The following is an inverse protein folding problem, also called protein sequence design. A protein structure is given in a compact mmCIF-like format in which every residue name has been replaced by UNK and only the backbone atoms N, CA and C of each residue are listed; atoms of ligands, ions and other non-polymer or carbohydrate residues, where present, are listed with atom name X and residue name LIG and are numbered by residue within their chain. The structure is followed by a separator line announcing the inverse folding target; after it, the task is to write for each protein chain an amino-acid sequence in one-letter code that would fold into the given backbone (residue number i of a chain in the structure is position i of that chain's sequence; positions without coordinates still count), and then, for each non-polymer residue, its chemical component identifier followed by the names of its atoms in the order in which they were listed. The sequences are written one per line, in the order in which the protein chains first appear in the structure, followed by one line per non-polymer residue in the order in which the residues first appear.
data_IF_503308316320
#
_entry.id   IF_503308316320
#
_cell.length_a   1.000
_cell.length_b   1.000
_cell.length_c   1.000
_cell.angle_alpha   90.00
_cell.angle_beta   90.00
_cell.angle_gamma   90.00
#
_symmetry.space_group_name_H-M   'P 1'
#
loop_
_entity.id
_entity.type
_entity.pdbx_description
1 polymer ?
#
# COMPACT_ATOMS: atom_id res chain seq x y z
N UNK A 1 5.79 5.78 -27.73
CA UNK A 1 6.29 6.34 -29.00
C UNK A 1 7.63 7.30 -28.78
N UNK A 2 6.82 8.23 -27.93
CA UNK A 2 7.64 9.74 -27.65
C UNK A 2 7.76 9.70 -26.51
N UNK A 3 9.11 10.24 -25.97
CA UNK A 3 9.66 11.03 -24.92
C UNK A 3 10.78 12.30 -25.27
N UNK A 4 10.85 13.22 -24.41
CA UNK A 4 12.45 14.16 -24.19
C UNK A 4 13.04 13.51 -24.87
N UNK A 5 13.65 12.31 -24.73
CA UNK A 5 15.06 12.08 -25.32
C UNK A 5 14.64 11.06 -27.02
N UNK A 6 13.13 10.75 -27.24
CA UNK A 6 13.19 10.29 -28.83
C UNK A 6 11.42 11.01 -29.07
N UNK A 7 12.04 12.59 -29.36
CA UNK A 7 11.07 13.12 -29.71
C UNK A 7 10.43 13.24 -31.55
N UNK A 8 9.53 13.36 -31.96
CA UNK A 8 9.14 12.48 -33.47
C UNK A 8 9.29 14.07 -34.32
N UNK A 9 9.25 13.81 -35.58
CA UNK A 9 8.70 15.00 -36.10
C UNK A 9 7.26 14.60 -37.02
N UNK A 10 6.70 15.93 -37.40
CA UNK A 10 5.88 15.74 -38.34
C UNK A 10 5.69 14.02 -39.38
N UNK A 11 6.83 14.27 -39.86
CA UNK A 11 7.20 13.28 -41.02
C UNK A 11 7.26 11.67 -40.47
N UNK A 12 7.85 11.96 -39.35
CA UNK A 12 7.71 10.39 -38.42
C UNK A 12 6.45 10.24 -38.02
N UNK A 13 5.97 10.78 -37.59
CA UNK A 13 4.64 10.54 -36.90
C UNK A 13 3.58 10.20 -38.08
N UNK A 14 3.56 10.98 -39.42
CA UNK A 14 2.87 10.51 -40.15
C UNK A 14 3.47 9.13 -41.15
N UNK A 15 4.57 8.81 -41.04
CA UNK A 15 4.76 7.28 -41.43
C UNK A 15 4.56 6.25 -40.52
N UNK A 16 4.51 6.61 -39.46
CA UNK A 16 4.18 5.28 -38.25
C UNK A 16 2.24 5.62 -38.22
N UNK A 17 1.80 6.57 -37.94
CA UNK A 17 0.43 6.17 -38.20
C UNK A 17 -0.02 5.45 -39.87
N UNK A 18 0.92 5.96 -40.97
CA UNK A 18 0.74 4.77 -42.00
C UNK A 18 1.23 2.93 -41.96
N UNK A 19 2.26 3.04 -41.40
CA UNK A 19 2.48 1.46 -41.09
C UNK A 19 2.43 0.68 -39.76
N UNK A 20 2.13 1.86 -39.00
CA UNK A 20 1.51 0.75 -37.74
C UNK A 20 0.22 0.83 -37.53
N UNK A 21 -0.35 1.62 -38.19
CA UNK A 21 -2.14 1.75 -37.59
C UNK A 21 -3.13 1.86 -39.14
N UNK A 22 -2.02 1.81 -40.35
CA UNK A 22 -3.11 1.49 -41.32
C UNK A 22 -4.06 3.04 -42.12
N UNK A 23 -3.28 3.77 -41.18
CA UNK A 23 -4.08 5.61 -41.38
C UNK A 23 -3.25 6.37 -42.19
N UNK A 24 -3.34 6.18 -43.74
CA UNK A 24 -2.82 7.28 -44.79
C UNK A 24 -3.94 8.72 -44.38
N UNK A 25 -2.43 9.61 -43.66
CA UNK A 25 -3.23 10.84 -43.32
C UNK A 25 -1.70 12.00 -44.19
N UNK A 26 -2.63 12.98 -44.54
CA UNK A 26 -1.69 14.33 -45.42
C UNK A 26 -0.98 14.78 -44.17
N UNK A 27 0.13 15.53 -44.43
CA UNK A 27 1.18 16.40 -43.80
C UNK A 27 0.22 17.52 -42.67
N UNK A 28 -0.84 18.16 -43.44
CA UNK A 28 -1.43 19.51 -42.84
C UNK A 28 -2.53 18.59 -41.73
N UNK A 29 -3.16 17.59 -42.44
CA UNK A 29 -4.18 17.08 -40.73
C UNK A 29 -3.14 16.42 -39.87
N UNK A 30 -1.76 15.97 -40.11
CA UNK A 30 -0.89 15.76 -38.89
C UNK A 30 -0.72 17.16 -38.27
N UNK A 31 -0.23 18.27 -38.81
CA UNK A 31 0.16 19.47 -38.56
C UNK A 31 -1.34 19.99 -37.43
N UNK A 32 -2.18 20.06 -38.43
CA UNK A 32 -3.56 20.87 -37.68
C UNK A 32 -3.86 20.32 -36.34
N UNK A 33 -3.72 18.62 -36.27
CA UNK A 33 -4.76 17.82 -35.36
C UNK A 33 -3.44 18.19 -33.79
N UNK A 34 -1.78 18.13 -34.32
CA UNK A 34 -0.59 18.57 -33.19
C UNK A 34 -0.82 20.08 -33.09
N UNK A 35 -1.33 21.09 -33.53
CA UNK A 35 -1.85 22.36 -32.96
C UNK A 35 -3.03 22.56 -32.28
N UNK A 36 -4.07 21.50 -32.56
CA UNK A 36 -5.36 21.27 -31.83
C UNK A 36 -4.82 20.72 -30.57
N UNK A 37 -4.31 19.71 -30.51
CA UNK A 37 -3.84 19.19 -29.20
C UNK A 37 -2.89 19.75 -27.88
N UNK A 38 -2.36 20.48 -28.62
CA UNK A 38 -1.35 21.67 -27.68
C UNK A 38 -1.96 22.64 -27.30
N UNK A 39 -3.09 23.46 -28.25
CA UNK A 39 -3.70 24.17 -27.88
C UNK A 39 -5.12 24.03 -26.88
N UNK A 40 -5.71 22.82 -27.13
CA UNK A 40 -6.70 22.24 -26.36
C UNK A 40 -5.69 22.08 -24.60
N UNK A 41 -4.78 21.55 -24.67
CA UNK A 41 -3.74 21.11 -23.14
C UNK A 41 -4.78 20.14 -22.87
N UNK A 42 -5.31 19.18 -23.58
CA UNK A 42 -5.49 18.27 -22.72
C UNK A 42 -4.28 16.90 -22.99
N UNK A 43 -3.90 17.11 -23.49
CA UNK A 43 -2.92 16.28 -24.09
C UNK A 43 -1.36 16.68 -23.37
N UNK A 44 -0.84 16.73 -22.39
CA UNK A 44 0.74 16.92 -22.07
C UNK A 44 1.91 16.78 -23.23
N UNK A 45 1.56 17.66 -24.32
CA UNK A 45 2.36 17.27 -25.37
C UNK A 45 3.77 18.86 -24.98
N UNK A 46 4.68 18.37 -25.20
CA UNK A 46 5.69 19.35 -25.46
C UNK A 46 6.43 18.99 -27.21
N UNK A 47 7.23 19.82 -27.71
CA UNK A 47 7.66 20.21 -28.74
C UNK A 47 8.74 21.43 -28.64
N UNK A 48 9.70 21.28 -29.91
CA UNK A 48 10.36 22.41 -30.76
C UNK A 48 10.18 22.83 -32.16
N UNK A 49 10.43 23.94 -31.97
CA UNK A 49 10.53 24.43 -33.48
C UNK A 49 11.50 24.95 -34.33
N UNK A 50 11.25 24.97 -35.17
CA UNK A 50 12.14 25.03 -36.16
C UNK A 50 11.81 26.45 -37.01
N UNK A 51 12.57 27.71 -36.81
CA UNK A 51 12.39 28.49 -38.10
C UNK A 51 12.64 28.19 -39.91
N UNK A 52 11.89 28.25 -40.46
CA UNK A 52 12.11 28.52 -42.18
C UNK A 52 11.89 29.54 -42.75
N UNK A 53 12.61 29.93 -43.51
CA UNK A 53 12.23 30.66 -44.38
C UNK A 53 11.91 30.63 -45.84
N UNK A 54 10.58 30.63 -46.42
CA UNK A 54 10.31 30.28 -47.37
C UNK A 54 9.72 32.10 -48.24
N UNK A 55 9.42 32.03 -49.49
CA UNK A 55 9.64 33.18 -50.59
C UNK A 55 7.69 33.19 -50.23
N UNK A 56 7.12 33.97 -50.25
CA UNK A 56 5.45 33.87 -50.31
C UNK A 56 4.62 34.18 -51.55
N UNK A 57 4.14 32.73 -51.92
CA UNK A 57 3.81 32.73 -53.54
C UNK A 57 3.48 33.62 -54.23
N UNK A 58 3.05 34.87 -53.21
CA UNK A 58 2.08 35.97 -53.76
C UNK A 58 3.04 37.31 -54.10
N UNK A 59 3.72 37.40 -53.04
CA UNK A 59 4.59 38.76 -52.83
C UNK A 59 6.07 38.63 -53.47
N UNK A 60 6.40 37.34 -53.50
CA UNK A 60 7.97 37.16 -53.60
C UNK A 60 9.05 37.25 -52.20
N UNK A 61 8.54 37.72 -51.31
CA UNK A 61 8.83 38.50 -50.14
C UNK A 61 9.58 36.69 -49.05
N UNK A 62 10.53 37.06 -48.30
CA UNK A 62 10.48 35.73 -47.59
C UNK A 62 9.94 36.20 -46.04
N UNK A 63 9.17 34.86 -45.78
CA UNK A 63 8.33 35.28 -44.57
C UNK A 63 9.16 33.67 -43.92
N UNK A 64 8.71 34.05 -42.66
CA UNK A 64 9.23 33.61 -41.78
C UNK A 64 8.48 32.30 -40.98
N UNK A 65 8.78 31.34 -41.64
CA UNK A 65 7.40 30.18 -40.63
C UNK A 65 8.07 29.26 -39.97
N UNK A 66 7.15 29.27 -38.62
CA UNK A 66 7.74 28.19 -37.32
C UNK A 66 7.31 26.96 -37.94
N UNK A 67 7.90 25.55 -37.28
CA UNK A 67 7.66 24.35 -38.12
C UNK A 67 8.01 24.13 -36.83
N UNK A 68 6.71 23.52 -36.90
CA UNK A 68 6.39 22.08 -35.34
C UNK A 68 7.82 20.89 -35.76
N UNK A 69 8.95 21.03 -34.78
CA UNK A 69 9.25 19.67 -35.12
C UNK A 69 9.50 18.76 -33.41
N UNK A 70 10.20 17.30 -33.31
CA UNK A 70 10.61 17.05 -32.24
C UNK A 70 9.12 17.12 -31.22
N UNK A 71 8.61 16.83 -31.57
CA UNK A 71 7.01 16.37 -30.72
C UNK A 71 7.34 15.34 -30.16
N UNK A 72 6.97 15.35 -28.52
CA UNK A 72 6.81 14.39 -27.57
C UNK A 72 5.29 14.42 -26.34
N UNK A 73 5.41 13.18 -26.23
CA UNK A 73 3.97 13.07 -25.04
C UNK A 73 5.27 13.10 -23.68
N UNK A 74 4.76 14.49 -22.56
CA UNK A 74 4.98 14.19 -21.41
C UNK A 74 4.37 13.34 -20.65
N UNK A 75 5.09 11.89 -20.22
CA UNK A 75 4.61 10.66 -19.27
C UNK A 75 4.00 11.60 -18.02
N UNK A 76 2.93 11.24 -17.18
CA UNK A 76 2.51 11.87 -16.13
C UNK A 76 3.60 11.36 -14.81
N UNK A 77 3.93 10.32 -15.07
CA UNK A 77 5.05 9.54 -14.05
C UNK A 77 6.61 9.85 -15.04
N UNK A 78 7.21 10.09 -14.30
CA UNK A 78 8.82 10.04 -14.48
C UNK A 78 9.14 8.20 -14.46
N UNK A 79 9.75 7.25 -15.34
CA UNK A 79 10.45 6.21 -15.12
C UNK A 79 10.73 5.62 -13.51
N UNK A 80 11.48 6.63 -13.07
CA UNK A 80 11.46 6.28 -11.71
C UNK A 80 10.45 6.18 -10.57
N UNK A 81 9.46 7.19 -10.66
CA UNK A 81 8.24 7.34 -9.96
C UNK A 81 7.53 5.64 -10.05
N UNK A 82 7.30 5.61 -11.72
CA UNK A 82 6.68 4.18 -12.45
C UNK A 82 6.98 3.03 -11.58
N UNK A 83 8.67 2.78 -11.94
CA UNK A 83 9.24 1.73 -11.24
C UNK A 83 9.11 1.82 -9.81
N UNK A 84 9.19 2.86 -9.12
CA UNK A 84 8.57 2.80 -7.41
C UNK A 84 7.01 2.36 -6.98
N UNK A 85 6.57 2.49 -8.15
CA UNK A 85 5.06 1.94 -7.85
C UNK A 85 5.09 0.76 -8.38
N UNK A 86 5.66 0.25 -9.28
CA UNK A 86 6.06 -1.35 -9.73
C UNK A 86 6.24 -2.13 -8.78
N UNK A 87 7.47 -1.23 -8.67
CA UNK A 87 7.97 -2.19 -7.18
C UNK A 87 7.51 -2.42 -5.77
N UNK A 88 6.65 -1.51 -5.38
CA UNK A 88 5.50 -1.33 -4.63
C UNK A 88 4.57 -2.66 -4.51
N UNK A 89 3.89 -2.79 -5.92
CA UNK A 89 2.98 -3.60 -6.18
C UNK A 89 3.60 -4.87 -6.17
N UNK A 90 5.20 -5.41 -6.75
CA UNK A 90 5.94 -6.58 -6.21
C UNK A 90 6.03 -6.65 -4.92
N UNK A 91 6.36 -6.03 -3.97
CA UNK A 91 6.82 -6.35 -2.58
C UNK A 91 5.14 -6.32 -1.62
N UNK A 92 4.21 -6.07 -2.30
CA UNK A 92 2.79 -6.49 -1.38
C UNK A 92 2.73 -7.88 -1.27
N UNK A 93 2.46 -7.93 0.14
CA UNK A 93 2.11 -9.36 0.37
C UNK A 93 0.81 -9.67 0.86
N UNK A 94 0.18 -8.32 0.32
CA UNK A 94 -1.72 -8.75 0.04
C UNK A 94 -1.97 -9.10 -0.91
N UNK A 95 -1.61 -8.36 -2.19
CA UNK A 95 -1.95 -8.73 -3.63
C UNK A 95 -1.56 -10.31 -4.16
N UNK A 96 -2.28 -10.81 -4.22
CA UNK A 96 -2.13 -12.22 -5.39
C UNK A 96 -1.75 -11.90 -6.22
N UNK A 97 -0.56 -12.99 -6.64
CA UNK A 97 0.61 -13.15 -7.81
C UNK A 97 -0.60 -12.67 -9.43
N UNK A 98 -1.32 -13.04 -9.44
CA UNK A 98 -2.28 -13.29 -10.82
C UNK A 98 -2.50 -11.99 -10.98
N UNK A 99 -3.18 -10.63 -9.87
CA UNK A 99 -3.36 -9.85 -9.53
C UNK A 99 -2.28 -8.56 -9.80
N UNK A 100 -1.10 -9.44 -9.24
CA UNK A 100 -0.07 -8.72 -9.57
C UNK A 100 0.24 -8.04 -10.94
N UNK A 101 0.37 -9.76 -12.02
CA UNK A 101 0.78 -9.33 -12.75
C UNK A 101 -0.06 -8.46 -13.58
N UNK A 102 -1.77 -8.38 -13.51
CA UNK A 102 -2.34 -7.49 -14.45
C UNK A 102 -2.10 -6.53 -14.06
N UNK A 103 -1.75 -5.52 -12.58
CA UNK A 103 -1.52 -4.27 -12.27
C UNK A 103 -0.44 -3.84 -13.27
N UNK A 104 0.89 -4.50 -12.85
CA UNK A 104 1.93 -4.07 -13.48
C UNK A 104 1.83 -4.37 -14.82
N UNK A 105 1.07 -4.89 -15.87
CA UNK A 105 0.91 -4.75 -17.46
C UNK A 105 -0.06 -3.76 -17.37
N UNK A 106 -0.79 -3.15 -16.85
CA UNK A 106 -1.67 -1.79 -16.45
C UNK A 106 -0.54 -0.58 -16.42
N UNK A 107 0.02 -0.71 -15.44
CA UNK A 107 1.56 0.07 -15.05
C UNK A 107 2.05 0.53 -16.48
N UNK A 108 2.58 -0.60 -16.56
CA UNK A 108 3.91 -0.35 -18.01
C UNK A 108 2.88 0.78 -19.06
N UNK A 109 1.65 0.56 -19.69
CA UNK A 109 1.04 0.92 -19.96
C UNK A 109 0.80 2.46 -20.19
N UNK A 110 1.38 3.00 -19.07
CA UNK A 110 1.18 4.19 -18.82
C UNK A 110 2.71 5.07 -18.95
N UNK A 111 3.38 4.54 -18.97
CA UNK A 111 4.80 4.73 -19.85
C UNK A 111 5.19 4.57 -21.30
N UNK A 112 6.01 4.82 -21.82
CA UNK A 112 6.35 4.65 -23.55
C UNK A 112 6.95 3.03 -23.84
N UNK A 113 7.57 3.08 -25.04
CA UNK A 113 7.98 1.94 -25.36
C UNK A 113 10.01 1.51 -24.89
N UNK A 114 10.02 2.55 -24.55
CA UNK A 114 11.30 2.93 -24.32
C UNK A 114 11.98 2.42 -22.63
N UNK A 115 10.33 2.35 -22.24
CA UNK A 115 10.45 2.16 -21.09
C UNK A 115 10.47 0.49 -20.53
N UNK A 116 11.70 0.46 -19.85
CA UNK A 116 12.54 -1.18 -19.57
C UNK A 116 12.65 -1.72 -18.04
N UNK A 117 11.07 -2.11 -17.70
CA UNK A 117 11.19 -2.69 -16.73
C UNK A 117 11.56 -4.11 -16.66
N UNK A 118 12.22 -4.49 -15.68
CA UNK A 118 13.22 -5.91 -15.48
C UNK A 118 12.61 -6.05 -13.92
N UNK A 119 11.87 -6.97 -13.47
CA UNK A 119 11.76 -7.45 -12.26
C UNK A 119 13.01 -8.19 -12.14
N UNK A 120 13.81 -8.89 -12.77
CA UNK A 120 14.53 -9.72 -13.03
C UNK A 120 16.15 -9.55 -11.82
N UNK A 121 16.29 -8.61 -11.54
CA UNK A 121 16.93 -7.83 -10.54
C UNK A 121 16.50 -7.30 -8.93
N UNK A 122 15.32 -7.75 -8.80
CA UNK A 122 14.28 -8.07 -7.94
C UNK A 122 13.65 -8.72 -7.70
N UNK A 123 13.54 -9.71 -6.94
CA UNK A 123 12.95 -10.37 -6.22
C UNK A 123 12.06 -10.84 -5.17
N UNK A 124 11.00 -10.59 -5.62
CA UNK A 124 9.97 -10.63 -4.18
C UNK A 124 9.99 -12.31 -3.95
N UNK A 125 10.35 -12.79 -2.58
CA UNK A 125 10.07 -14.03 -1.97
C UNK A 125 8.68 -14.27 -1.92
N UNK A 126 7.88 -14.85 -2.87
CA UNK A 126 6.92 -15.38 -2.73
C UNK A 126 6.69 -16.85 -2.80
N UNK A 127 6.53 -17.26 -1.51
CA UNK A 127 5.81 -18.72 -1.73
C UNK A 127 4.77 -18.76 -2.12
N UNK A 128 5.12 -19.79 -3.63
CA UNK A 128 4.00 -19.98 -4.38
C UNK A 128 2.65 -21.22 -3.88
N UNK A 129 3.14 -21.67 -2.55
CA UNK A 129 2.72 -22.60 -2.05
C UNK A 129 1.61 -22.31 -1.10
N UNK A 130 1.20 -20.83 -1.07
CA UNK A 130 0.06 -20.11 -0.05
C UNK A 130 -1.31 -20.05 -0.80
N UNK A 131 -2.43 -20.50 -0.38
CA UNK A 131 -3.76 -19.99 -0.76
C UNK A 131 -3.82 -18.66 -0.24
N UNK A 132 -4.41 -17.40 -1.65
CA UNK A 132 -4.45 -16.03 -1.01
C UNK A 132 -5.78 -15.51 -1.97
N UNK A 133 -6.54 -14.67 -0.61
CA UNK A 133 -7.82 -14.68 -0.85
C UNK A 133 -7.75 -13.27 -1.81
N UNK A 134 -8.62 -14.11 -3.20
CA UNK A 134 -8.95 -13.24 -4.59
C UNK A 134 -9.68 -12.34 -4.07
N UNK A 135 -10.65 -12.25 -3.23
CA UNK A 135 -11.63 -10.78 -2.80
C UNK A 135 -11.18 -10.32 -2.24
N UNK A 136 -9.86 -9.89 -2.06
CA UNK A 136 -9.59 -8.45 -1.49
C UNK A 136 -9.69 -7.25 -1.95
N UNK A 137 -10.17 -6.99 -3.11
CA UNK A 137 -10.83 -5.80 -3.86
C UNK A 137 -11.88 -5.77 -3.28
N UNK A 138 -12.46 -6.53 -3.65
CA UNK A 138 -13.79 -6.57 -3.58
C UNK A 138 -14.24 -6.07 -2.25
N UNK A 139 -13.17 -6.92 -1.19
CA UNK A 139 -13.81 -6.45 0.05
C UNK A 139 -13.42 -5.16 0.66
N UNK A 140 -12.37 -4.57 0.53
CA UNK A 140 -12.12 -3.24 0.27
C UNK A 140 -13.22 -2.24 -0.62
N UNK A 141 -13.69 -2.37 -1.93
CA UNK A 141 -14.56 -1.52 -1.91
C UNK A 141 -16.18 -1.79 -1.18
N UNK A 142 -16.47 -3.01 -0.87
CA UNK A 142 -17.64 -2.85 -0.23
C UNK A 142 -17.29 -2.39 1.28
N UNK A 143 -16.23 -2.70 1.91
CA UNK A 143 -15.98 -1.87 3.14
C UNK A 143 -15.77 -0.48 2.92
N UNK A 144 -15.18 -0.25 2.22
CA UNK A 144 -15.33 1.39 1.70
C UNK A 144 -16.87 2.34 1.86
N UNK A 145 -17.74 1.27 0.89
CA UNK A 145 -18.90 1.41 0.61
C UNK A 145 -19.71 1.82 1.81
N UNK A 146 -19.37 0.67 2.83
CA UNK A 146 -20.60 0.25 4.03
C UNK A 146 -20.03 1.81 5.06
N UNK A 147 -18.56 2.02 5.35
CA UNK A 147 -18.09 3.16 6.27
C UNK A 147 -18.30 4.27 5.62
N UNK A 148 -18.39 4.68 4.34
CA UNK A 148 -18.90 5.97 3.84
C UNK A 148 -20.66 6.02 4.34
N UNK A 149 -21.68 4.79 3.78
CA UNK A 149 -23.06 4.79 4.36
C UNK A 149 -23.41 4.32 5.97
N UNK A 150 -22.32 4.59 6.97
CA UNK A 150 -22.35 3.75 8.04
C UNK A 150 -23.03 2.72 8.79
N UNK A 151 -22.78 1.73 7.93
CA UNK A 151 -23.66 0.90 7.28
C UNK A 151 -22.82 -0.77 8.39
N UNK A 152 -23.83 -1.69 8.82
CA UNK A 152 -23.29 -3.16 9.19
C UNK A 152 -22.57 -4.11 7.65
N UNK A 153 -21.82 -4.53 8.43
CA UNK A 153 -21.32 -5.99 7.25
C UNK A 153 -21.46 -6.87 7.80
N UNK A 154 -21.72 -8.17 6.79
CA UNK A 154 -21.64 -9.60 7.51
C UNK A 154 -20.88 -9.95 6.59
N UNK A 155 -19.69 -11.03 7.01
CA UNK A 155 -18.75 -11.58 6.44
C UNK A 155 -18.42 -13.16 7.22
N UNK A 156 -17.59 -13.93 6.05
CA UNK A 156 -17.00 -15.11 6.83
C UNK A 156 -15.41 -14.99 7.36
N UNK A 157 -14.63 -15.33 8.39
CA UNK A 157 -13.54 -15.30 8.32
C UNK A 157 -12.37 -16.55 8.23
N UNK A 158 -11.72 -16.38 7.93
CA UNK A 158 -10.75 -17.32 7.36
C UNK A 158 -9.32 -17.50 8.10
N UNK A 159 -9.06 -18.69 8.63
CA UNK A 159 -7.59 -18.84 8.54
C UNK A 159 -6.96 -20.18 8.36
N UNK A 160 -5.62 -19.90 8.21
CA UNK A 160 -5.14 -21.00 7.72
C UNK A 160 -4.53 -22.65 8.19
N UNK A 161 -5.10 -23.29 7.58
CA UNK A 161 -4.92 -24.82 8.19
C UNK A 161 -2.96 -25.27 8.15
N UNK A 162 -3.05 -26.26 7.89
CA UNK A 162 -1.61 -26.81 8.58
C UNK A 162 -1.72 -27.32 6.68
N UNK A 163 -2.16 -27.66 5.96
CA UNK A 163 -2.45 -27.42 4.71
C UNK A 163 -2.26 -26.04 3.78
N UNK A 164 -1.87 -25.12 4.33
CA UNK A 164 -1.51 -24.19 4.03
C UNK A 164 -3.18 -23.09 3.01
N UNK A 165 -3.91 -24.02 3.70
CA UNK A 165 -5.11 -23.45 2.58
C UNK A 165 -6.10 -22.49 3.58
N UNK A 166 -6.88 -21.71 3.39
CA UNK A 166 -7.65 -20.68 3.99
C UNK A 166 -9.42 -21.50 4.23
N UNK A 167 -9.43 -21.44 5.60
CA UNK A 167 -10.85 -22.82 6.03
C UNK A 167 -11.61 -21.23 6.74
N UNK A 168 -12.91 -21.52 6.58
CA UNK A 168 -13.62 -21.00 7.65
C UNK A 168 -13.51 -21.05 9.01
N UNK A 169 -13.32 -19.95 10.04
CA UNK A 169 -13.19 -20.48 11.45
C UNK A 169 -14.93 -20.96 11.79
N UNK A 170 -15.00 -21.62 12.36
CA UNK A 170 -16.24 -22.56 13.21
C UNK A 170 -16.38 -21.89 14.35
N UNK A 171 -17.81 -22.16 14.62
CA UNK A 171 -18.37 -21.89 16.46
C UNK A 171 -18.32 -23.12 17.07
N UNK A 172 -18.63 -22.71 18.09
CA UNK A 172 -18.37 -23.88 18.77
C UNK A 172 -19.43 -25.07 19.03
N UNK A 173 -20.03 -24.80 18.22
CA UNK A 173 -21.00 -26.03 17.48
C UNK A 173 -20.38 -26.49 16.15
N UNK A 174 -19.46 -26.37 15.68
CA UNK A 174 -18.56 -26.73 14.13
C UNK A 174 -19.27 -26.57 13.00
N UNK A 175 -20.36 -25.53 13.18
CA UNK A 175 -20.64 -24.60 11.87
C UNK A 175 -19.84 -23.52 11.83
N UNK A 176 -20.10 -23.23 10.41
CA UNK A 176 -19.02 -21.56 9.92
C UNK A 176 -19.60 -20.86 10.44
N UNK A 177 -18.77 -20.04 11.14
CA UNK A 177 -18.77 -18.35 11.92
C UNK A 177 -19.24 -17.52 10.96
N UNK A 178 -20.51 -16.67 11.05
CA UNK A 178 -20.91 -15.25 10.51
C UNK A 178 -20.23 -14.29 11.47
N UNK A 179 -19.60 -13.50 11.29
CA UNK A 179 -19.42 -12.21 11.94
C UNK A 179 -20.38 -10.73 11.46
N UNK A 180 -20.93 -10.56 12.06
CA UNK A 180 -21.69 -9.02 11.88
C UNK A 180 -20.99 -8.09 12.37
N UNK A 181 -20.52 -7.00 11.73
CA UNK A 181 -19.39 -6.15 12.38
C UNK A 181 -19.97 -4.95 11.89
N UNK A 182 -19.46 -3.64 12.99
CA UNK A 182 -19.67 -2.51 12.57
C UNK A 182 -18.24 -1.81 12.27
N UNK A 183 -18.17 -1.76 10.92
CA UNK A 183 -16.72 -1.06 10.08
C UNK A 183 -16.76 0.37 10.82
N UNK A 184 -15.34 1.12 10.79
CA UNK A 184 -15.16 2.54 11.15
C UNK A 184 -13.54 2.81 10.21
N UNK A 185 -12.97 1.86 10.20
CA UNK A 185 -11.42 2.63 9.71
C UNK A 185 -11.10 1.47 8.31
N UNK A 186 -10.44 1.60 7.33
CA UNK A 186 -9.46 0.44 7.06
C UNK A 186 -7.89 1.20 7.51
N UNK A 187 -7.04 0.26 7.49
CA UNK A 187 -5.97 0.67 7.65
C UNK A 187 -3.89 -0.42 6.83
N UNK A 188 -3.63 0.01 6.68
CA UNK A 188 -2.45 -0.62 6.21
C UNK A 188 -1.11 -0.51 7.15
N UNK A 189 -0.53 -1.69 7.40
CA UNK A 189 0.35 -1.98 8.12
C UNK A 189 1.39 -3.08 8.44
N UNK A 190 2.78 -3.51 8.08
CA UNK A 190 3.07 -4.46 7.32
C UNK A 190 2.84 -4.93 6.44
N UNK A 191 2.73 -4.55 5.66
CA UNK A 191 2.36 -5.00 4.33
C UNK A 191 0.72 -5.64 4.09
N UNK A 192 0.08 -5.14 5.42
CA UNK A 192 -1.58 -5.62 5.47
C UNK A 192 -2.28 -5.01 5.52
N UNK A 193 -3.87 -5.42 4.76
CA UNK A 193 -5.05 -4.05 5.28
C UNK A 193 -5.45 -4.87 6.38
N UNK A 194 -6.02 -3.58 7.70
CA UNK A 194 -6.81 -4.06 8.44
C UNK A 194 -7.50 -3.14 8.28
N UNK A 195 -9.04 -3.75 9.13
CA UNK A 195 -10.12 -3.35 9.53
C UNK A 195 -10.43 -2.88 10.97
N UNK A 196 -10.24 -1.62 11.29
CA UNK A 196 -10.59 -1.14 12.65
C UNK A 196 -12.32 -0.82 12.62
N UNK A 197 -12.87 -1.93 13.27
CA UNK A 197 -14.33 -1.99 13.67
C UNK A 197 -14.54 -2.35 15.23
N UNK A 198 -16.12 -3.01 15.61
CA UNK A 198 -16.45 -3.34 16.25
C UNK A 198 -17.33 -4.25 16.21
N UNK A 199 -17.01 -5.14 17.18
CA UNK A 199 -17.71 -6.44 17.04
C UNK A 199 -19.28 -6.44 17.82
N UNK A 200 -20.36 -6.42 17.09
CA UNK A 200 -21.48 -6.28 17.25
C UNK A 200 -22.12 -6.38 19.18
N UNK A 201 -21.58 -7.47 19.36
CA UNK A 201 -21.80 -8.33 20.46
C UNK A 201 -20.98 -7.47 21.57
N UNK A 202 -20.01 -6.63 21.41
CA UNK A 202 -19.45 -6.12 22.57
C UNK A 202 -19.24 -4.81 22.11
N UNK A 203 -18.34 -4.05 23.13
CA UNK A 203 -18.05 -2.33 23.24
C UNK A 203 -16.77 -2.28 22.92
N UNK A 204 -15.91 -2.86 22.72
CA UNK A 204 -14.44 -2.45 22.20
C UNK A 204 -14.55 -2.61 20.58
N UNK A 205 -12.80 -1.88 20.37
CA UNK A 205 -12.31 -1.96 19.13
C UNK A 205 -11.75 -3.16 19.02
N UNK A 206 -12.32 -4.01 17.63
CA UNK A 206 -12.02 -4.74 17.33
C UNK A 206 -11.05 -5.07 15.72
N UNK A 207 -10.02 -6.10 15.66
CA UNK A 207 -9.21 -5.65 14.08
C UNK A 207 -9.43 -7.25 13.25
N UNK A 208 -9.63 -7.18 12.24
CA UNK A 208 -9.64 -8.29 11.04
C UNK A 208 -8.50 -7.66 10.09
N UNK A 209 -8.16 -8.62 9.81
CA UNK A 209 -7.63 -8.30 8.08
C UNK A 209 -7.34 -9.20 7.03
N UNK A 210 -8.27 -8.10 6.17
CA UNK A 210 -8.99 -8.20 4.85
C UNK A 210 -8.78 -9.19 4.08
N UNK A 211 -7.64 -9.90 3.62
CA UNK A 211 -7.45 -10.35 3.38
C UNK A 211 -7.67 -12.30 4.03
N UNK A 212 -8.10 -12.27 4.80
CA UNK A 212 -9.15 -13.28 5.45
C UNK A 212 -10.23 -13.26 5.18
N UNK A 213 -10.64 -11.87 5.38
CA UNK A 213 -12.69 -11.88 4.86
C UNK A 213 -12.89 -12.55 3.22
N UNK A 214 -13.99 -13.38 3.82
CA UNK A 214 -14.89 -13.95 2.67
C UNK A 214 -16.10 -13.58 2.36
N UNK A 215 -17.03 -13.63 1.31
CA UNK A 215 -18.47 -13.86 0.85
C UNK A 215 -19.24 -12.27 2.25
N UNK A 216 -18.46 -11.41 2.08
CA UNK A 216 -19.03 -9.90 2.60
C UNK A 216 -19.79 -9.37 1.81
N UNK A 217 -20.96 -8.47 2.65
CA UNK A 217 -21.85 -8.42 1.99
C UNK A 217 -22.47 -7.23 3.32
N UNK A 218 -22.98 -5.69 2.50
CA UNK A 218 -23.40 -5.09 3.64
C UNK A 218 -24.81 -4.99 3.91
N UNK A 219 -25.17 -4.72 5.28
CA UNK A 219 -26.42 -5.17 5.66
C UNK A 219 -27.19 -3.76 5.57
N UNK A 220 -28.62 -3.57 5.57
CA UNK A 220 -29.24 -2.73 5.70
C UNK A 220 -29.07 -2.24 7.42
N UNK A 221 -28.38 -2.74 8.04
CA UNK A 221 -28.92 -2.01 9.28
C UNK A 221 -27.34 -1.33 9.59
N UNK A 222 -28.14 0.03 10.44
CA UNK A 222 -26.53 1.33 10.75
C UNK A 222 -25.66 0.74 11.69
N UNK A 223 -24.66 0.66 11.66
CA UNK A 223 -23.55 0.30 12.46
C UNK A 223 -23.77 1.44 13.94
N UNK A 224 -23.12 0.72 14.59
CA UNK A 224 -23.37 1.50 15.99
C UNK A 224 -22.37 2.71 15.62
N UNK A 225 -22.71 4.20 16.58
CA UNK A 225 -22.51 4.98 16.84
C UNK A 225 -20.95 5.11 17.37
N UNK A 226 -20.46 5.91 17.02
CA UNK A 226 -18.57 6.04 17.38
C UNK A 226 -18.78 5.70 19.09
N UNK A 227 -19.92 6.94 19.57
CA UNK A 227 -19.80 7.32 20.96
C UNK A 227 -20.49 6.10 21.64
N UNK A 228 -20.43 5.10 21.95
CA UNK A 228 -21.39 3.32 21.54
C UNK A 228 -19.79 2.47 21.81
N UNK A 229 -18.45 2.50 21.30
CA UNK A 229 -17.88 1.96 21.11
C UNK A 229 -16.68 2.33 22.17
N UNK A 230 -16.33 1.99 22.89
CA UNK A 230 -14.90 2.38 23.67
C UNK A 230 -13.75 2.84 22.81
N UNK A 231 -12.79 3.56 22.73
CA UNK A 231 -11.78 4.04 22.65
C UNK A 231 -11.99 4.67 20.91
N UNK A 232 -13.36 4.64 20.45
CA UNK A 232 -13.31 5.11 19.37
C UNK A 232 -13.89 6.49 18.75
N UNK A 233 -14.27 7.20 19.62
CA UNK A 233 -14.19 8.87 19.90
C UNK A 233 -12.87 9.38 20.10
N UNK A 234 -12.95 10.28 18.94
CA UNK A 234 -11.32 11.41 19.22
C UNK A 234 -9.97 10.31 19.06
N UNK A 235 -10.46 9.23 18.35
CA UNK A 235 -9.34 8.41 18.11
C UNK A 235 -8.88 8.70 16.61
N UNK A 236 -7.38 9.20 17.09
CA UNK A 236 -6.21 9.10 16.13
C UNK A 236 -5.70 8.25 15.29
N UNK A 237 -6.12 8.44 14.43
CA UNK A 237 -5.33 6.84 13.49
C UNK A 237 -4.17 6.55 13.68
N UNK A 238 -3.20 7.65 13.16
CA UNK A 238 -1.80 7.71 12.76
C UNK A 238 -1.51 7.52 14.53
N UNK A 239 -1.90 7.85 16.09
CA UNK A 239 -1.33 7.50 16.79
C UNK A 239 -1.88 6.02 17.28
N UNK A 240 -2.86 5.57 16.98
CA UNK A 240 -3.45 4.58 17.06
C UNK A 240 -2.70 3.13 16.79
N UNK A 241 -2.17 3.26 15.33
CA UNK A 241 -1.72 2.53 14.14
C UNK A 241 0.09 2.18 14.99
N UNK A 242 0.50 3.52 15.32
CA UNK A 242 2.06 3.57 16.28
C UNK A 242 2.18 2.68 17.32
N UNK A 243 0.66 2.92 18.09
CA UNK A 243 0.68 2.02 19.30
C UNK A 243 0.40 0.76 19.38
N UNK A 244 -0.30 0.35 18.02
CA UNK A 244 -1.09 -1.19 17.60
C UNK A 244 0.50 -1.89 16.59
N UNK A 245 1.33 -2.34 17.05
CA UNK A 245 2.37 -2.47 15.66
C UNK A 245 2.14 -3.72 15.05
N UNK A 246 1.34 -4.46 15.89
CA UNK A 246 0.58 -6.41 15.77
C UNK A 246 -0.88 -6.20 15.26
N UNK A 247 -1.37 -4.92 15.21
CA UNK A 247 -2.80 -4.81 15.44
C UNK A 247 -3.55 -5.89 16.23
N UNK A 248 -3.09 -6.06 17.87
CA UNK A 248 -3.60 -6.61 18.85
C UNK A 248 -4.80 -5.84 19.62
N UNK A 249 -6.32 -5.97 19.98
CA UNK A 249 -6.87 -5.68 21.13
C UNK A 249 -6.20 -5.66 22.37
N UNK A 250 -6.71 -4.40 22.92
CA UNK A 250 -6.07 -4.30 24.10
C UNK A 250 -5.35 -2.56 24.33
N UNK A 251 -5.21 -2.12 26.05
CA UNK A 251 -5.06 -1.12 26.20
C UNK A 251 -3.74 -1.08 25.66
N UNK A 252 -3.37 0.62 25.59
CA UNK A 252 -1.88 0.57 25.51
C UNK A 252 -1.46 1.17 26.83
N UNK A 253 -0.01 1.31 26.81
CA UNK A 253 0.60 1.53 28.41
C UNK A 253 2.09 2.25 28.07
N UNK A 254 2.52 2.75 28.92
CA UNK A 254 3.81 3.39 28.77
C UNK A 254 4.89 2.38 29.23
N UNK A 255 5.73 1.72 28.25
CA UNK A 255 6.66 0.98 28.18
C UNK A 255 7.78 1.49 28.53
N UNK A 256 8.54 0.73 29.62
CA UNK A 256 10.13 1.43 29.32
C UNK A 256 10.88 -0.28 29.66
N UNK A 257 12.43 -0.22 28.39
CA UNK A 257 13.18 -1.05 28.56
C UNK A 257 14.25 -0.64 28.21
N UNK A 258 15.32 -1.59 28.94
CA UNK A 258 16.50 -1.60 28.85
C UNK A 258 17.34 -2.21 27.36
N UNK A 259 17.84 -1.57 26.35
CA UNK A 259 18.55 -1.78 25.40
C UNK A 259 20.03 -1.58 24.67
N UNK A 260 20.63 -2.56 24.34
CA UNK A 260 22.00 -2.07 23.79
C UNK A 260 21.58 -1.10 22.14
N UNK A 261 22.55 -0.02 22.02
CA UNK A 261 22.66 0.91 21.46
C UNK A 261 22.53 0.59 20.06
N UNK A 262 23.12 -0.23 19.78
CA UNK A 262 23.12 -1.27 18.52
C UNK A 262 21.49 -1.65 17.76
N UNK A 263 20.66 -1.84 19.11
CA UNK A 263 19.06 -1.98 18.53
C UNK A 263 18.71 -0.51 18.33
N UNK A 264 19.04 0.63 18.66
CA UNK A 264 18.46 2.01 18.04
C UNK A 264 17.44 1.96 16.63
N UNK A 265 18.42 1.45 15.68
CA UNK A 265 17.46 1.25 14.32
C UNK A 265 16.39 0.36 14.32
N UNK A 266 16.16 -0.68 15.05
CA UNK A 266 15.34 -1.68 15.04
C UNK A 266 14.11 -1.41 15.72
N UNK A 267 14.55 -0.36 17.04
CA UNK A 267 13.16 0.37 17.52
C UNK A 267 12.64 0.96 16.72
N UNK A 268 13.42 2.22 16.17
CA UNK A 268 12.81 3.03 15.48
C UNK A 268 12.12 2.22 14.29
N UNK A 269 12.79 1.02 14.13
CA UNK A 269 11.55 0.99 12.42
C UNK A 269 10.38 0.12 12.86
N UNK A 270 9.92 0.01 13.99
CA UNK A 270 8.77 -0.58 14.85
C UNK A 270 7.89 0.79 15.28
N UNK A 271 8.63 1.10 16.56
CA UNK A 271 8.00 2.47 16.99
C UNK A 271 7.67 4.05 16.46
N UNK A 272 8.91 4.07 15.53
CA UNK A 272 8.83 5.31 14.97
C UNK A 272 9.84 6.51 15.91
N UNK A 273 9.05 7.60 15.47
CA UNK A 273 9.37 9.18 16.27
C UNK A 273 8.42 8.74 17.07
N UNK A 274 7.52 7.98 17.97
CA UNK A 274 6.75 8.03 19.41
C UNK A 274 7.99 7.30 20.48
N UNK A 275 9.21 6.91 20.40
CA UNK A 275 10.22 6.79 21.14
C UNK A 275 11.17 7.49 21.42
N UNK A 276 10.92 7.05 23.00
CA UNK A 276 12.27 8.35 23.76
C UNK A 276 13.31 7.37 24.04
N UNK A 277 14.58 8.45 23.93
CA UNK A 277 15.78 7.46 23.96
C UNK A 277 16.68 7.97 25.50
N UNK A 278 16.91 7.35 26.66
CA UNK A 278 17.84 8.42 27.69
C UNK A 278 19.30 6.85 27.26
N UNK A 279 20.62 7.90 27.18
CA UNK A 279 21.62 7.18 27.10
C UNK A 279 21.79 6.40 28.69
N UNK A 280 22.52 4.91 28.52
CA UNK A 280 23.06 4.48 30.34
C UNK A 280 24.05 4.50 29.90
N UNK A 281 24.81 4.14 31.17
CA UNK A 281 26.56 3.52 30.48
C UNK A 281 26.89 2.01 30.19
N UNK A 282 27.90 1.90 29.67
CA UNK A 282 27.81 0.27 29.48
C UNK A 282 26.98 0.31 27.80
N UNK A 283 27.09 1.26 27.26
CA UNK A 283 26.57 0.98 25.65
C UNK A 283 25.20 0.69 25.71
N UNK A 284 24.48 1.24 26.71
CA UNK A 284 22.78 0.90 26.59
C UNK A 284 22.05 2.35 26.73
N UNK A 285 20.71 2.29 26.32
CA UNK A 285 19.56 3.35 26.13
C UNK A 285 18.71 2.66 27.24
N UNK A 286 17.77 3.31 27.87
CA UNK A 286 16.57 3.46 28.41
C UNK A 286 15.61 3.85 27.07
N UNK A 287 14.93 2.79 26.48
CA UNK A 287 14.00 3.60 25.79
C UNK A 287 12.48 3.53 26.53
N UNK A 288 11.65 4.73 26.15
CA UNK A 288 10.65 4.52 26.72
C UNK A 288 9.39 4.90 25.50
N UNK A 289 8.24 4.01 25.58
CA UNK A 289 7.28 4.04 24.48
C UNK A 289 5.91 3.98 24.88
N UNK A 290 4.96 4.68 23.91
CA UNK A 290 3.29 4.24 24.19
C UNK A 290 2.87 3.28 23.12
N UNK A 291 2.47 2.21 24.09
CA UNK A 291 2.14 0.43 22.61
C UNK A 291 1.29 -0.07 23.28
N UNK A 292 0.42 -0.66 22.86
CA UNK A 292 -0.37 -1.99 23.27
C UNK A 292 0.40 -3.07 24.01
N UNK A 293 -0.14 -3.20 24.72
CA UNK A 293 0.58 -4.23 25.77
C UNK A 293 1.15 -5.48 25.20
N UNK A 294 0.19 -6.40 24.52
CA UNK A 294 0.31 -7.64 24.10
C UNK A 294 1.13 -7.26 23.01
N UNK A 295 0.87 -6.22 21.86
CA UNK A 295 2.29 -6.02 21.06
C UNK A 295 3.55 -6.12 21.48
N UNK A 296 3.33 -5.39 22.64
CA UNK A 296 5.28 -5.15 23.14
C UNK A 296 5.42 -6.51 23.94
N UNK A 297 4.56 -7.22 24.18
CA UNK A 297 4.99 -8.56 25.01
C UNK A 297 5.67 -9.03 23.87
N UNK A 298 4.88 -8.95 22.49
CA UNK A 298 5.50 -10.16 21.60
C UNK A 298 6.62 -9.54 21.15
N UNK A 299 6.42 -8.42 20.78
CA UNK A 299 7.64 -8.04 20.50
C UNK A 299 9.31 -7.82 21.48
N UNK A 300 8.72 -7.90 22.60
CA UNK A 300 9.90 -8.43 23.45
C UNK A 300 10.41 -9.50 23.40
N UNK A 301 10.18 -10.76 22.91
CA UNK A 301 9.82 -12.07 22.72
C UNK A 301 11.34 -12.01 21.26
N UNK A 302 10.88 -11.13 20.59
CA UNK A 302 11.91 -11.45 19.10
C UNK A 302 13.23 -10.93 19.84
N UNK A 303 13.30 -10.29 20.69
CA UNK A 303 14.69 -9.50 21.39
C UNK A 303 15.24 -10.14 22.64
N UNK A 304 14.76 -11.59 23.07
CA UNK A 304 14.75 -11.96 24.42
C UNK A 304 16.31 -12.67 24.87
N UNK A 305 16.56 -11.84 26.00
CA UNK A 305 18.21 -12.13 25.89
C UNK A 305 19.10 -10.60 25.64
N UNK A 306 18.33 -10.10 24.66
CA UNK A 306 19.02 -8.20 24.02
C UNK A 306 18.48 -7.39 24.83
N UNK A 307 17.14 -7.50 25.30
CA UNK A 307 16.08 -6.12 26.03
C UNK A 307 15.70 -6.51 27.91
N UNK A 308 16.13 -5.64 28.42
CA UNK A 308 15.37 -6.02 29.67
C UNK A 308 14.38 -5.30 29.86
N UNK A 309 12.87 -5.49 29.99
CA UNK A 309 11.34 -4.87 30.25
C UNK A 309 11.73 -4.27 31.72
N UNK A 310 11.50 -2.63 32.03
CA UNK A 310 11.14 -1.99 32.98
C UNK A 310 10.03 -2.07 33.32
N UNK A 311 9.39 -1.11 32.61
CA UNK A 311 8.02 -0.72 33.05
C UNK A 311 6.92 -1.01 31.97
N UNK A 312 5.90 -0.96 31.78
CA UNK A 312 4.64 -1.47 33.68
C UNK A 312 5.54 -2.55 34.46
N UNK A 313 5.20 -2.78 35.64
CA UNK A 313 5.58 -4.20 36.23
C UNK A 313 5.26 -5.40 35.69
N UNK A 314 3.81 -5.10 35.34
CA UNK A 314 3.07 -6.65 34.97
C UNK A 314 3.36 -6.80 33.08
N UNK A 315 4.37 -6.19 32.95
CA UNK A 315 4.57 -6.34 31.40
C UNK A 315 5.72 -6.87 31.32
N UNK A 316 6.73 -6.36 32.25
CA UNK A 316 8.10 -7.22 32.83
C UNK A 316 7.92 -8.54 33.44
N UNK A 317 6.65 -8.87 33.94
CA UNK A 317 6.59 -9.93 35.00
C UNK A 317 6.09 -10.85 33.58
N UNK A 318 5.30 -10.56 32.64
CA UNK A 318 4.75 -11.88 31.68
C UNK A 318 5.83 -11.48 31.06
N UNK A 319 6.71 -10.89 30.39
CA UNK A 319 8.08 -10.99 29.36
C UNK A 319 8.81 -11.90 30.20
N UNK A 320 9.16 -12.02 31.50
CA UNK A 320 9.82 -12.90 32.27
C UNK A 320 9.36 -14.24 32.26
N UNK A 321 7.91 -14.31 32.59
CA UNK A 321 7.17 -15.31 32.77
C UNK A 321 7.61 -16.44 30.82
N UNK A 322 7.04 -15.67 30.02
CA UNK A 322 7.82 -16.03 28.57
C UNK A 322 8.86 -16.77 28.17
N UNK A 323 9.75 -16.43 28.78
CA UNK A 323 11.16 -16.57 28.94
C UNK A 323 11.23 -18.17 29.80
N UNK A 324 11.05 -18.13 30.88
CA UNK A 324 10.40 -18.99 31.35
C UNK A 324 10.01 -20.36 31.00
N UNK A 325 8.57 -20.23 30.52
CA UNK A 325 7.87 -20.85 29.46
C UNK A 325 8.49 -21.65 28.27
N UNK A 326 9.37 -20.98 27.55
CA UNK A 326 9.89 -21.03 26.50
C UNK A 326 11.35 -22.06 26.93
N UNK A 327 12.06 -21.45 28.08
CA UNK A 327 13.22 -22.84 28.81
C UNK A 327 12.58 -23.89 28.88
N UNK A 328 10.90 -23.92 29.46
CA UNK A 328 10.84 -25.10 29.91
C UNK A 328 10.33 -26.47 29.01
N UNK A 329 10.20 -25.38 27.20
CA UNK A 329 9.86 -26.52 26.18
C UNK A 329 11.63 -27.16 25.76
N UNK A 330 12.66 -26.94 26.37
CA UNK A 330 13.64 -27.88 25.86
C UNK A 330 14.16 -28.47 27.21
N UNK A 331 13.38 -28.49 28.44
CA UNK A 331 14.17 -28.94 29.50
C UNK A 331 12.86 -30.58 29.53
N UNK A 332 13.55 -31.36 28.79
CA UNK A 332 13.11 -32.56 28.82
C UNK A 332 13.64 -33.29 29.87
#
# INVERSE_FOLDING_TARGET
YTDAEHPMTQKEIQQKLETEYDMVVDRKAVKANLEDFINDGTYNIDYATKIRFSPNPKTGELEKNEILTGVYYNAEFTDSELRLLMDSVLFSKSIPSANKSEILDKLKDLSNKYFKFSAANIQSYESADREMNKELFYTIEILDEAIKNGLQVKFLYNEYGADKKLHHRLNEDGEVREYIINPYYMVATGGKYYLICNYDKYDNIAHYRLDRISNIEILDTPRKAKNQVEGLVGLDIARYMNEHIYMFHGKSVKAKFEAPKYLISDILDYFKADVNFKELENDQVLATVKVNETDMQLWARQYCGQIKMIEPQSLAEACKQDILDALALYED
#
